data_IF_545336687164
#
_entry.id   IF_545336687164
#
_cell.length_a   1.000
_cell.length_b   1.000
_cell.length_c   1.000
_cell.angle_alpha   90.00
_cell.angle_beta   90.00
_cell.angle_gamma   90.00
#
_symmetry.space_group_name_H-M   'P 1'
#
loop_
_entity.id
_entity.type
_entity.pdbx_description
1 polymer ?
#
# COMPACT_ATOMS: atom_id res chain seq x y z
N UNK A 1 -31.12 37.10 -30.76
CA UNK A 1 -30.00 36.51 -29.94
C UNK A 1 -29.21 37.53 -28.98
N UNK A 2 -28.91 38.17 -27.99
CA UNK A 2 -27.93 38.81 -27.21
C UNK A 2 -26.64 38.43 -28.06
N UNK A 3 -26.00 39.28 -28.83
CA UNK A 3 -24.75 39.85 -28.84
C UNK A 3 -23.95 39.17 -28.36
N UNK A 4 -23.68 40.00 -26.86
CA UNK A 4 -22.99 40.07 -25.52
C UNK A 4 -23.90 39.82 -24.39
N UNK A 5 -22.90 38.65 -23.50
CA UNK A 5 -23.44 38.03 -22.54
C UNK A 5 -22.25 38.68 -20.87
N UNK A 6 -23.21 39.49 -20.31
CA UNK A 6 -22.56 39.68 -19.02
C UNK A 6 -22.24 38.40 -18.32
N UNK A 7 -20.87 38.60 -17.47
CA UNK A 7 -20.23 37.79 -16.59
C UNK A 7 -21.53 36.55 -16.19
N UNK A 8 -22.34 37.31 -15.11
CA UNK A 8 -23.61 36.53 -14.58
C UNK A 8 -24.44 35.84 -15.22
N UNK A 9 -24.61 36.41 -16.49
CA UNK A 9 -25.68 35.66 -17.81
C UNK A 9 -24.79 34.40 -18.43
N UNK A 10 -23.12 34.79 -18.79
CA UNK A 10 -22.25 33.41 -19.04
C UNK A 10 -22.39 32.24 -17.64
N UNK A 11 -22.17 32.86 -16.96
CA UNK A 11 -22.10 32.05 -15.30
C UNK A 11 -23.45 31.06 -15.02
N UNK A 12 -24.25 31.76 -15.40
CA UNK A 12 -25.85 30.99 -14.72
C UNK A 12 -26.25 29.84 -16.28
N UNK A 13 -25.67 30.29 -17.54
CA UNK A 13 -25.90 29.64 -18.66
C UNK A 13 -24.71 28.02 -18.16
N UNK A 14 -23.92 28.15 -17.39
CA UNK A 14 -23.06 26.74 -17.25
C UNK A 14 -22.90 26.68 -15.84
N UNK A 15 -24.55 27.15 -15.21
CA UNK A 15 -24.44 26.65 -13.83
C UNK A 15 -23.16 26.55 -12.88
N UNK A 16 -22.35 28.26 -12.79
CA UNK A 16 -20.77 28.35 -12.70
C UNK A 16 -21.10 29.33 -11.53
N UNK A 17 -20.03 29.66 -10.89
CA UNK A 17 -19.45 30.65 -9.98
C UNK A 17 -19.36 31.88 -10.69
N UNK A 18 -19.67 33.02 -10.64
CA UNK A 18 -18.82 34.21 -11.56
C UNK A 18 -17.39 34.15 -11.03
N UNK A 19 -17.02 34.06 -9.79
CA UNK A 19 -15.20 33.88 -9.24
C UNK A 19 -14.40 33.44 -10.09
N UNK A 20 -15.21 32.02 -10.50
CA UNK A 20 -14.58 30.96 -11.46
C UNK A 20 -14.59 31.76 -12.72
N UNK A 21 -14.85 32.41 -13.48
CA UNK A 21 -15.24 32.82 -14.71
C UNK A 21 -13.98 34.48 -14.54
N UNK A 22 -13.58 35.09 -13.31
CA UNK A 22 -12.81 35.65 -13.19
C UNK A 22 -11.54 35.32 -12.98
N UNK A 23 -11.24 33.95 -12.74
CA UNK A 23 -9.98 33.29 -12.42
C UNK A 23 -9.36 33.12 -14.18
N UNK A 24 -10.64 32.39 -14.59
CA UNK A 24 -10.35 32.21 -16.24
C UNK A 24 -9.96 33.62 -16.90
N UNK A 25 -10.94 34.45 -16.58
CA UNK A 25 -10.26 35.97 -16.90
C UNK A 25 -8.92 36.01 -16.78
N UNK A 26 -8.25 36.06 -15.50
CA UNK A 26 -7.39 36.40 -14.55
C UNK A 26 -5.43 35.72 -14.95
N UNK A 27 -6.41 34.25 -15.73
CA UNK A 27 -5.32 33.49 -16.31
C UNK A 27 -5.16 33.62 -17.38
N UNK A 28 -5.86 34.25 -18.42
CA UNK A 28 -5.72 34.29 -19.81
C UNK A 28 -6.35 32.99 -20.45
N UNK A 29 -7.52 32.52 -19.82
CA UNK A 29 -7.87 30.82 -20.29
C UNK A 29 -8.98 31.54 -20.91
N UNK A 30 -9.56 32.36 -20.35
CA UNK A 30 -11.07 32.76 -20.88
C UNK A 30 -11.66 34.60 -21.01
N UNK A 31 -10.16 35.33 -21.81
CA UNK A 31 -10.58 36.62 -21.68
C UNK A 31 -11.93 37.59 -22.46
N UNK A 32 -12.70 38.41 -21.19
CA UNK A 32 -13.82 39.05 -22.30
C UNK A 32 -13.62 39.79 -23.31
N UNK A 33 -14.35 39.31 -24.03
CA UNK A 33 -13.82 40.53 -25.26
C UNK A 33 -14.01 42.26 -25.25
N UNK A 34 -15.31 42.23 -24.35
CA UNK A 34 -15.20 43.73 -24.68
C UNK A 34 -15.16 43.98 -22.66
N UNK A 35 -14.48 45.14 -21.70
CA UNK A 35 -14.71 45.71 -20.95
C UNK A 35 -15.15 47.14 -20.98
N UNK A 36 -16.27 47.56 -20.25
CA UNK A 36 -16.49 48.73 -20.08
C UNK A 36 -15.91 49.54 -19.54
N UNK A 37 -15.56 50.60 -20.03
CA UNK A 37 -14.18 51.75 -19.69
C UNK A 37 -14.40 52.23 -18.11
N UNK A 38 -15.86 52.92 -17.94
CA UNK A 38 -16.07 53.03 -16.89
C UNK A 38 -16.46 52.78 -15.25
N UNK A 39 -16.55 51.48 -15.26
CA UNK A 39 -17.25 50.51 -14.54
C UNK A 39 -16.05 49.21 -14.58
N UNK A 40 -15.32 49.06 -15.49
CA UNK A 40 -14.43 47.75 -14.99
C UNK A 40 -15.76 46.03 -16.19
N UNK A 41 -16.86 46.36 -15.83
CA UNK A 41 -17.54 45.41 -16.27
C UNK A 41 -17.53 44.38 -17.51
N UNK A 42 -17.62 42.87 -17.43
CA UNK A 42 -17.04 42.16 -18.59
C UNK A 42 -17.89 41.25 -19.17
N UNK A 43 -17.89 41.68 -20.57
CA UNK A 43 -18.66 41.34 -21.66
C UNK A 43 -18.38 40.12 -22.16
N UNK A 44 -18.90 39.38 -22.71
CA UNK A 44 -18.34 38.10 -23.38
C UNK A 44 -19.33 37.80 -24.46
N UNK A 45 -18.49 37.85 -25.90
CA UNK A 45 -19.19 37.47 -27.22
C UNK A 45 -19.82 35.81 -27.34
N UNK A 46 -20.90 36.18 -28.00
CA UNK A 46 -21.88 34.52 -27.41
C UNK A 46 -21.21 33.61 -27.83
N UNK A 47 -20.25 33.67 -29.15
CA UNK A 47 -19.20 32.55 -29.62
C UNK A 47 -17.95 32.08 -28.48
N UNK A 48 -18.33 32.66 -27.39
CA UNK A 48 -17.51 32.41 -25.79
C UNK A 48 -18.13 31.30 -25.04
N UNK A 49 -19.10 31.16 -25.51
CA UNK A 49 -19.87 29.96 -24.75
C UNK A 49 -18.87 28.66 -25.08
N UNK A 50 -18.60 28.30 -26.63
CA UNK A 50 -17.72 27.13 -27.22
C UNK A 50 -16.72 27.42 -26.54
N UNK A 51 -15.74 28.46 -26.21
CA UNK A 51 -14.55 27.17 -25.77
C UNK A 51 -15.01 27.41 -24.22
N UNK A 52 -15.28 28.17 -23.50
CA UNK A 52 -16.20 27.67 -22.00
C UNK A 52 -16.46 26.20 -22.21
N UNK A 53 -17.85 26.09 -23.01
CA UNK A 53 -18.17 24.42 -23.04
C UNK A 53 -16.60 23.24 -23.25
N UNK A 54 -15.69 24.08 -23.89
CA UNK A 54 -14.69 23.53 -24.18
C UNK A 54 -13.35 23.25 -22.48
N UNK A 55 -13.15 24.33 -22.00
CA UNK A 55 -12.84 24.47 -20.76
C UNK A 55 -13.49 23.66 -19.42
N UNK A 56 -14.92 23.13 -19.70
CA UNK A 56 -15.74 22.46 -18.72
C UNK A 56 -15.35 21.25 -18.82
N UNK A 57 -15.57 20.59 -20.16
CA UNK A 57 -15.15 19.38 -20.65
C UNK A 57 -13.88 18.96 -20.34
N UNK A 58 -12.73 19.69 -20.66
CA UNK A 58 -11.81 19.22 -19.97
C UNK A 58 -10.99 19.47 -18.74
N UNK A 59 -11.85 20.47 -17.82
CA UNK A 59 -11.36 20.15 -16.63
C UNK A 59 -12.19 18.71 -16.03
N UNK A 60 -13.26 17.86 -16.32
CA UNK A 60 -14.11 16.97 -16.19
C UNK A 60 -12.90 16.13 -16.23
N UNK A 61 -12.12 16.09 -17.51
CA UNK A 61 -10.94 14.94 -17.63
C UNK A 61 -10.07 15.15 -17.07
N UNK A 62 -9.39 15.89 -15.86
CA UNK A 62 -8.59 16.95 -14.88
C UNK A 62 -7.56 16.92 -15.74
N UNK A 63 -7.65 17.58 -16.83
CA UNK A 63 -6.88 19.11 -17.41
C UNK A 63 -6.06 19.74 -16.43
N UNK A 64 -5.21 20.09 -16.32
CA UNK A 64 -4.90 21.23 -15.73
C UNK A 64 -4.82 22.80 -16.58
N UNK A 65 -5.08 23.70 -16.22
CA UNK A 65 -5.41 25.17 -16.79
C UNK A 65 -4.40 25.12 -17.95
N UNK A 66 -3.30 24.73 -17.36
CA UNK A 66 -2.12 24.90 -18.60
C UNK A 66 -1.80 24.20 -19.73
N UNK A 67 -2.83 22.98 -19.66
CA UNK A 67 -3.14 21.68 -20.03
C UNK A 67 -4.40 22.23 -21.52
N UNK A 68 -5.28 23.08 -20.72
CA UNK A 68 -6.63 23.66 -21.49
C UNK A 68 -5.88 24.27 -22.22
N UNK A 69 -4.84 25.54 -21.63
CA UNK A 69 -4.19 26.44 -22.56
C UNK A 69 -3.97 26.04 -23.77
N UNK A 70 -3.14 25.14 -23.50
CA UNK A 70 -2.16 24.47 -24.79
C UNK A 70 -3.21 23.70 -25.89
N UNK A 71 -4.45 23.26 -25.54
CA UNK A 71 -5.58 22.49 -26.23
C UNK A 71 -6.16 23.59 -26.97
N UNK A 72 -6.77 24.93 -26.33
CA UNK A 72 -7.65 25.86 -26.59
C UNK A 72 -6.56 26.07 -27.99
N UNK A 73 -5.54 26.52 -28.15
CA UNK A 73 -4.10 26.88 -29.16
C UNK A 73 -3.43 26.15 -29.47
N UNK A 74 -4.11 24.80 -29.61
CA UNK A 74 -2.96 23.89 -30.39
C UNK A 74 -3.49 23.74 -32.01
N UNK A 75 -2.47 23.43 -32.53
CA UNK A 75 -2.86 23.61 -34.25
C UNK A 75 -3.17 22.78 -35.00
N UNK A 76 -4.17 21.97 -34.35
CA UNK A 76 -5.42 21.14 -34.99
C UNK A 76 -5.77 19.71 -34.48
N UNK A 77 -6.67 18.75 -35.22
CA UNK A 77 -7.31 18.03 -34.59
C UNK A 77 -6.25 16.85 -34.04
N UNK A 78 -5.22 16.54 -34.21
CA UNK A 78 -4.10 15.96 -34.52
C UNK A 78 -3.69 15.83 -33.07
N UNK A 79 -3.28 17.08 -32.69
CA UNK A 79 -2.47 17.34 -31.59
C UNK A 79 -3.73 17.22 -30.29
N UNK A 80 -4.66 17.81 -30.56
CA UNK A 80 -5.83 17.31 -29.66
C UNK A 80 -6.42 15.87 -29.30
N UNK A 81 -6.27 15.13 -30.62
CA UNK A 81 -6.96 13.46 -30.25
C UNK A 81 -5.48 12.69 -29.45
N UNK A 82 -4.32 13.76 -29.94
CA UNK A 82 -3.08 12.99 -29.17
C UNK A 82 -3.36 13.32 -27.55
N UNK A 83 -3.15 14.24 -27.38
CA UNK A 83 -3.56 14.87 -26.00
C UNK A 83 -5.12 14.07 -24.95
N UNK A 84 -6.21 14.15 -25.53
CA UNK A 84 -6.90 13.52 -25.68
C UNK A 84 -6.73 11.61 -24.79
N UNK A 85 -6.14 11.05 -25.64
CA UNK A 85 -5.39 9.53 -26.06
C UNK A 85 -4.21 9.51 -24.71
N UNK A 86 -3.64 10.55 -24.56
CA UNK A 86 -2.83 10.55 -23.55
C UNK A 86 -3.73 10.34 -22.02
N UNK A 87 -4.35 11.75 -21.88
CA UNK A 87 -5.08 10.98 -20.76
C UNK A 87 -5.89 10.12 -20.39
N UNK A 88 -6.59 9.42 -21.33
CA UNK A 88 -7.33 8.45 -20.95
C UNK A 88 -5.98 7.21 -20.97
N UNK A 89 -5.12 7.50 -21.01
CA UNK A 89 -3.76 6.32 -20.83
C UNK A 89 -3.13 7.11 -19.42
N UNK A 90 -2.97 7.63 -18.94
CA UNK A 90 -2.67 8.19 -17.54
C UNK A 90 -4.15 8.07 -16.71
N UNK A 91 -5.68 8.51 -17.09
CA UNK A 91 -6.60 7.70 -16.24
C UNK A 91 -6.66 6.18 -16.18
N UNK A 92 -6.46 5.40 -17.08
CA UNK A 92 -5.95 3.97 -16.81
C UNK A 92 -5.12 3.05 -16.05
N UNK A 93 -4.03 4.08 -16.15
CA UNK A 93 -2.57 3.70 -14.82
C UNK A 93 -3.43 4.06 -13.91
N UNK A 94 -4.21 5.07 -13.05
CA UNK A 94 -4.51 5.80 -12.08
C UNK A 94 -5.32 4.52 -11.69
N UNK A 95 -6.88 4.21 -12.52
CA UNK A 95 -7.50 2.95 -12.36
C UNK A 95 -7.03 1.69 -11.92
N UNK A 96 -5.45 1.19 -12.33
CA UNK A 96 -4.91 0.28 -12.62
C UNK A 96 -4.31 0.13 -10.98
N UNK A 97 -3.36 1.29 -10.68
CA UNK A 97 -3.02 1.11 -9.32
C UNK A 97 -4.09 1.30 -8.13
N UNK A 98 -4.72 2.17 -8.40
CA UNK A 98 -5.99 1.82 -7.57
C UNK A 98 -6.56 0.58 -7.06
N UNK A 99 -6.68 -0.35 -8.21
CA UNK A 99 -7.50 -1.68 -8.34
C UNK A 99 -6.21 -2.65 -7.59
N UNK A 100 -5.01 -2.37 -8.09
CA UNK A 100 -3.72 -2.65 -6.89
C UNK A 100 -3.93 -2.49 -5.59
N UNK A 101 -4.43 -1.20 -5.03
CA UNK A 101 -4.48 -0.61 -3.74
C UNK A 101 -5.54 -1.58 -2.98
N UNK A 102 -7.11 -1.89 -3.87
CA UNK A 102 -8.30 -2.48 -3.09
C UNK A 102 -7.71 -3.99 -3.39
N UNK A 103 -7.42 -4.42 -3.82
CA UNK A 103 -6.97 -6.14 -4.17
C UNK A 103 -5.88 -6.16 -2.28
N UNK A 104 -4.68 -5.20 -2.17
CA UNK A 104 -4.14 -5.45 -1.02
C UNK A 104 -4.57 -5.11 0.18
N UNK A 105 -5.45 -4.39 0.20
CA UNK A 105 -6.46 -4.02 1.30
C UNK A 105 -7.26 -5.49 1.23
N UNK A 106 -8.27 -5.95 0.48
CA UNK A 106 -8.83 -7.08 0.87
C UNK A 106 -8.21 -8.61 1.14
N UNK A 107 -6.97 -8.93 0.53
CA UNK A 107 -6.18 -9.69 1.40
C UNK A 107 -5.91 -9.53 2.79
N UNK A 108 -5.40 -7.76 3.07
CA UNK A 108 -4.99 -7.50 4.61
C UNK A 108 -6.52 -8.63 5.41
N UNK A 109 -7.46 -7.67 4.74
CA UNK A 109 -8.95 -7.96 5.69
C UNK A 109 -9.15 -9.79 5.86
N UNK A 110 -8.79 -10.45 4.84
CA UNK A 110 -8.80 -11.67 4.71
C UNK A 110 -8.02 -12.24 5.49
N UNK A 111 -6.99 -11.78 5.60
CA UNK A 111 -5.88 -12.45 6.25
C UNK A 111 -6.15 -12.24 8.01
N UNK A 112 -6.74 -11.16 8.37
CA UNK A 112 -6.88 -10.69 9.44
C UNK A 112 -8.09 -11.37 9.65
N UNK A 113 -9.08 -12.00 9.35
CA UNK A 113 -10.27 -12.77 9.40
C UNK A 113 -9.85 -13.93 9.62
N UNK A 114 -9.55 -14.21 8.70
CA UNK A 114 -8.80 -15.80 8.78
C UNK A 114 -7.53 -16.24 9.83
N UNK A 115 -7.45 -15.78 10.35
CA UNK A 115 -5.99 -15.65 11.76
C UNK A 115 -6.71 -15.15 12.83
N UNK A 116 -7.78 -14.53 13.12
CA UNK A 116 -8.60 -14.18 13.88
C UNK A 116 -9.28 -15.35 14.25
N UNK A 117 -10.29 -15.65 13.61
CA UNK A 117 -10.75 -16.81 13.81
C UNK A 117 -10.42 -18.16 14.60
N UNK A 118 -9.25 -18.63 14.19
CA UNK A 118 -8.62 -19.64 14.61
C UNK A 118 -7.66 -19.44 16.12
N UNK A 119 -7.10 -18.37 16.14
CA UNK A 119 -6.46 -17.66 17.12
C UNK A 119 -7.18 -17.64 18.85
N UNK A 120 -6.40 -18.79 19.30
CA UNK A 120 -6.71 -19.11 20.83
C UNK A 120 -5.82 -18.24 21.80
N UNK A 121 -6.42 -17.49 22.77
CA UNK A 121 -5.26 -17.62 23.80
C UNK A 121 -4.96 -18.62 25.07
N UNK A 122 -3.44 -18.73 25.00
CA UNK A 122 -2.84 -19.85 25.55
C UNK A 122 -2.99 -21.43 25.11
N UNK A 123 -3.59 -21.79 23.72
CA UNK A 123 -3.22 -22.65 23.37
C UNK A 123 -2.22 -22.97 21.98
N UNK A 124 -1.59 -23.99 21.80
CA UNK A 124 -0.65 -24.25 20.95
C UNK A 124 -0.86 -25.67 20.28
N UNK A 125 -0.58 -25.62 18.72
CA UNK A 125 -1.42 -26.70 18.21
C UNK A 125 -0.09 -26.65 16.93
N UNK A 126 -0.49 -27.94 16.05
CA UNK A 126 0.86 -27.86 15.12
C UNK A 126 -0.01 -27.56 13.72
N UNK A 127 0.73 -26.84 12.84
CA UNK A 127 -0.12 -26.49 11.30
C UNK A 127 1.18 -26.91 10.54
N UNK A 128 0.59 -27.21 9.43
CA UNK A 128 1.48 -27.35 8.30
C UNK A 128 1.78 -26.19 7.39
N UNK A 129 2.27 -25.17 6.84
CA UNK A 129 2.92 -24.41 5.96
C UNK A 129 2.97 -25.21 4.45
N UNK A 130 2.98 -24.28 3.89
CA UNK A 130 3.75 -24.56 2.53
C UNK A 130 4.86 -23.38 2.64
N UNK A 131 5.88 -22.97 1.67
CA UNK A 131 6.91 -22.21 1.67
C UNK A 131 5.97 -20.79 1.33
N UNK A 132 6.52 -19.99 1.97
CA UNK A 132 5.83 -18.54 2.26
C UNK A 132 6.76 -17.53 2.27
N UNK A 133 6.62 -16.34 1.09
CA UNK A 133 7.44 -15.44 0.69
C UNK A 133 7.57 -14.19 1.78
N UNK A 134 8.43 -13.53 1.42
CA UNK A 134 8.61 -12.33 2.33
C UNK A 134 9.82 -11.35 1.78
N UNK A 135 9.31 -9.90 2.21
CA UNK A 135 10.62 -9.20 1.85
C UNK A 135 11.30 -8.77 3.48
N UNK A 136 12.97 -9.01 3.00
CA UNK A 136 13.60 -8.47 4.16
C UNK A 136 13.49 -7.22 3.89
N UNK A 137 13.47 -6.89 5.65
CA UNK A 137 13.27 -5.07 6.05
C UNK A 137 14.61 -4.68 6.51
N UNK A 138 15.25 -6.04 7.75
CA UNK A 138 16.29 -6.04 8.71
C UNK A 138 15.71 -5.04 9.96
N UNK A 139 16.30 -4.24 10.24
CA UNK A 139 16.19 -3.56 11.66
C UNK A 139 14.96 -3.30 11.67
N UNK A 140 14.34 -2.99 12.92
CA UNK A 140 12.78 -2.61 13.20
C UNK A 140 12.18 -1.06 13.00
N UNK A 141 13.78 -0.26 13.45
CA UNK A 141 13.59 1.08 12.85
C UNK A 141 13.28 1.21 11.39
N UNK A 142 13.72 0.19 10.59
CA UNK A 142 13.68 0.20 9.11
C UNK A 142 12.16 0.08 8.87
N UNK A 143 11.31 -0.70 9.37
CA UNK A 143 10.08 -0.67 9.57
C UNK A 143 9.05 0.62 8.87
N UNK A 144 9.59 1.55 9.73
CA UNK A 144 8.73 2.95 9.66
C UNK A 144 8.96 3.44 8.42
N UNK A 145 10.42 3.68 7.74
CA UNK A 145 10.94 4.17 6.48
C UNK A 145 10.08 3.08 4.87
N UNK A 146 9.76 2.19 5.24
CA UNK A 146 8.77 1.54 4.65
C UNK A 146 7.56 1.72 3.94
N UNK A 147 6.68 2.07 3.08
CA UNK A 147 5.30 2.14 2.42
C UNK A 147 5.07 0.40 2.82
N UNK A 148 5.74 -0.60 2.90
CA UNK A 148 5.09 -1.89 2.73
C UNK A 148 4.32 -2.20 4.12
N UNK A 149 5.14 -1.94 4.85
CA UNK A 149 4.18 -1.90 6.76
C UNK A 149 3.05 -1.59 6.46
N UNK A 150 2.26 -0.46 6.02
CA UNK A 150 0.94 0.16 5.84
C UNK A 150 0.22 -1.44 5.18
N UNK A 151 0.89 -1.58 4.39
CA UNK A 151 -0.24 -2.42 3.56
C UNK A 151 0.01 -4.05 3.74
N UNK A 152 1.48 -4.76 3.99
CA UNK A 152 1.69 -5.69 4.46
C UNK A 152 1.98 -6.42 5.81
N UNK A 153 1.49 -7.46 6.45
CA UNK A 153 1.83 -7.66 7.68
C UNK A 153 3.08 -7.80 7.93
N UNK A 154 3.79 -7.15 9.16
CA UNK A 154 5.12 -7.58 9.69
C UNK A 154 5.38 -8.88 9.80
N UNK A 155 6.47 -9.14 9.75
CA UNK A 155 6.91 -10.51 10.45
C UNK A 155 8.01 -10.63 10.83
N UNK A 156 8.08 -10.60 12.23
CA UNK A 156 9.63 -10.66 13.04
C UNK A 156 9.82 -12.17 13.21
N UNK A 157 11.42 -11.95 13.06
CA UNK A 157 12.16 -13.35 13.32
C UNK A 157 12.85 -12.82 14.53
N UNK A 158 12.86 -14.11 15.69
CA UNK A 158 13.61 -14.06 16.83
C UNK A 158 14.26 -14.73 17.16
N UNK A 159 15.83 -15.34 17.10
CA UNK A 159 16.64 -16.15 17.41
C UNK A 159 17.75 -16.03 18.59
N UNK A 160 17.86 -16.44 19.73
CA UNK A 160 18.55 -15.96 20.86
C UNK A 160 18.13 -14.44 20.92
N UNK A 161 19.26 -13.21 20.93
CA UNK A 161 19.20 -12.27 20.87
C UNK A 161 18.85 -11.52 20.01
N UNK A 162 19.07 -12.37 18.66
CA UNK A 162 18.85 -11.53 17.35
C UNK A 162 17.31 -11.32 16.96
N UNK A 163 16.87 -10.10 16.38
CA UNK A 163 16.19 -10.10 15.76
C UNK A 163 15.68 -9.26 14.73
N UNK A 164 15.20 -9.60 13.80
CA UNK A 164 15.10 -8.97 12.01
C UNK A 164 13.44 -9.00 11.94
N UNK A 165 13.11 -8.25 10.80
CA UNK A 165 11.73 -7.78 10.89
C UNK A 165 11.62 -8.21 8.92
N UNK A 166 10.41 -8.41 8.22
CA UNK A 166 10.59 -8.50 6.78
C UNK A 166 8.63 -8.12 6.79
N UNK A 167 8.36 -8.27 5.77
CA UNK A 167 7.09 -8.01 5.16
C UNK A 167 6.45 -9.24 4.18
N UNK A 168 5.28 -9.66 5.18
CA UNK A 168 5.05 -11.08 4.84
C UNK A 168 3.77 -10.80 3.18
N UNK A 169 4.75 -11.37 3.08
CA UNK A 169 3.43 -11.62 1.24
C UNK A 169 2.62 -12.93 1.24
N UNK A 170 1.07 -12.33 0.93
CA UNK A 170 -0.01 -13.04 1.02
C UNK A 170 0.47 -14.13 0.01
N UNK A 171 -0.16 -15.19 0.49
CA UNK A 171 0.05 -16.66 -0.61
C UNK A 171 -0.37 -16.84 -2.16
N UNK A 172 -1.64 -15.93 -2.53
CA UNK A 172 -2.12 -15.47 -3.80
C UNK A 172 -1.55 -14.13 -4.45
N UNK A 173 0.00 -14.01 -3.75
CA UNK A 173 0.28 -12.61 -4.21
C UNK A 173 0.99 -13.46 -5.37
N UNK A 174 0.98 -13.08 -6.55
CA UNK A 174 1.20 -13.37 -7.72
C UNK A 174 2.95 -12.35 -7.54
N UNK A 175 3.98 -13.72 -8.14
CA UNK A 175 5.38 -13.30 -7.37
C UNK A 175 5.89 -11.85 -8.64
N UNK A 176 4.22 -11.88 -9.81
CA UNK A 176 4.93 -11.03 -10.46
C UNK A 176 4.28 -9.29 -9.97
N UNK A 177 4.57 -9.30 -8.45
CA UNK A 177 3.92 -7.97 -7.79
C UNK A 177 5.06 -7.07 -8.17
N UNK A 178 5.74 -7.04 -9.21
CA UNK A 178 6.37 -5.68 -9.47
C UNK A 178 5.54 -4.76 -10.05
N UNK A 179 4.14 -4.78 -9.36
CA UNK A 179 3.48 -3.44 -9.70
C UNK A 179 3.05 -2.53 -8.75
N UNK A 180 3.09 -3.25 -7.29
CA UNK A 180 3.43 -1.95 -6.09
C UNK A 180 4.56 -1.24 -6.37
N UNK A 181 4.36 0.10 -6.94
CA UNK A 181 5.26 1.15 -7.50
C UNK A 181 6.24 0.94 -6.62
N UNK A 182 7.44 1.15 -7.27
CA UNK A 182 9.39 1.40 -7.23
C UNK A 182 9.43 0.98 -5.78
N UNK A 183 8.68 0.84 -4.66
CA UNK A 183 8.91 0.20 -3.37
C UNK A 183 9.74 -1.31 -3.64
N UNK A 184 9.16 -1.88 -3.92
CA UNK A 184 9.98 -3.13 -3.91
C UNK A 184 10.44 -4.01 -5.07
N UNK A 185 11.10 -2.89 -6.21
CA UNK A 185 11.93 -3.53 -7.12
C UNK A 185 13.57 -4.04 -6.69
N UNK A 186 13.69 -3.63 -5.86
CA UNK A 186 15.15 -3.81 -5.08
C UNK A 186 15.37 -4.57 -3.71
N UNK A 187 14.21 -5.35 -3.23
CA UNK A 187 14.25 -5.82 -2.29
C UNK A 187 14.41 -7.77 -2.68
N UNK A 188 15.17 -8.16 -2.08
CA UNK A 188 15.48 -9.56 -2.34
C UNK A 188 14.39 -10.46 -2.05
N UNK A 189 13.22 -11.06 -2.49
CA UNK A 189 12.37 -12.37 -1.55
C UNK A 189 13.02 -12.95 -1.12
N UNK A 190 12.67 -13.11 -0.23
CA UNK A 190 12.90 -14.33 0.94
C UNK A 190 11.95 -15.33 1.35
N UNK A 191 12.33 -16.46 2.02
CA UNK A 191 11.91 -17.51 2.21
C UNK A 191 11.26 -18.23 3.36
N UNK A 192 10.28 -18.21 3.97
CA UNK A 192 10.31 -19.13 5.46
C UNK A 192 9.86 -20.33 4.84
N UNK A 193 10.44 -21.38 5.10
CA UNK A 193 10.74 -22.93 4.64
C UNK A 193 9.05 -23.76 5.21
N UNK A 194 8.37 -24.27 4.05
CA UNK A 194 7.76 -25.38 4.28
C UNK A 194 7.87 -26.19 5.21
N UNK A 195 6.89 -26.84 5.85
CA UNK A 195 6.96 -28.12 6.74
C UNK A 195 5.60 -27.94 8.06
N UNK A 196 5.93 -28.29 9.03
CA UNK A 196 5.40 -28.26 10.24
C UNK A 196 6.01 -27.45 11.48
N UNK A 197 4.98 -26.74 12.10
CA UNK A 197 5.30 -25.52 12.76
C UNK A 197 4.57 -25.60 13.77
N UNK A 198 5.39 -25.90 15.58
CA UNK A 198 4.26 -25.65 16.53
C UNK A 198 4.00 -23.95 16.52
N UNK A 199 3.17 -24.11 16.64
CA UNK A 199 2.11 -22.76 16.29
C UNK A 199 1.09 -22.31 18.07
N UNK A 200 1.58 -20.70 18.67
CA UNK A 200 0.53 -20.35 19.22
C UNK A 200 0.25 -18.86 18.82
N UNK A 201 -0.33 -18.13 20.01
CA UNK A 201 -0.05 -16.38 19.63
C UNK A 201 -0.31 -15.30 20.86
N UNK A 202 0.93 -14.56 20.29
CA UNK A 202 0.52 -13.73 21.62
C UNK A 202 -0.54 -12.72 21.41
N UNK A 203 -0.85 -11.73 22.46
CA UNK A 203 -2.06 -11.19 22.88
C UNK A 203 -1.66 -10.05 23.62
N UNK A 204 -1.56 -8.62 22.95
CA UNK A 204 -1.20 -7.57 23.60
C UNK A 204 -0.17 -6.66 22.94
N UNK A 205 0.65 -5.74 23.51
CA UNK A 205 1.93 -5.12 23.13
C UNK A 205 3.40 -5.72 23.01
N UNK A 206 3.97 -5.86 21.71
CA UNK A 206 4.92 -6.02 21.62
C UNK A 206 6.22 -6.55 22.57
N UNK A 207 5.93 -5.46 23.77
CA UNK A 207 7.10 -5.55 24.65
C UNK A 207 7.07 -6.59 25.39
N UNK A 208 5.61 -7.70 25.62
CA UNK A 208 5.36 -8.67 26.52
C UNK A 208 5.37 -9.98 25.46
N UNK A 209 6.38 -9.96 24.24
CA UNK A 209 5.94 -11.13 23.16
C UNK A 209 6.94 -11.92 23.69
N UNK A 210 8.38 -11.80 24.35
CA UNK A 210 9.67 -12.65 25.36
C UNK A 210 8.55 -13.45 25.72
N UNK A 211 7.31 -13.16 26.44
CA UNK A 211 7.07 -14.18 27.78
C UNK A 211 6.17 -14.92 27.00
N UNK A 212 5.53 -14.72 25.44
CA UNK A 212 4.65 -15.84 25.03
C UNK A 212 5.86 -16.78 23.97
N UNK A 213 7.10 -16.59 23.78
CA UNK A 213 8.44 -16.94 23.01
C UNK A 213 8.63 -18.31 23.60
N UNK A 214 8.87 -18.03 25.17
CA UNK A 214 9.33 -19.00 26.30
C UNK A 214 8.20 -19.76 26.63
N UNK A 215 6.90 -19.41 27.01
CA UNK A 215 6.06 -20.54 26.51
C UNK A 215 6.13 -21.15 25.55
N UNK A 216 6.19 -20.58 24.54
CA UNK A 216 6.04 -21.62 22.95
C UNK A 216 7.50 -22.72 23.18
N UNK A 217 8.22 -22.38 23.38
CA UNK A 217 9.27 -22.97 23.51
C UNK A 217 9.29 -24.14 24.44
N UNK A 218 8.96 -24.03 26.09
CA UNK A 218 8.73 -24.77 26.96
C UNK A 218 7.22 -25.97 26.65
N UNK A 219 6.19 -25.76 25.61
CA UNK A 219 5.19 -25.97 25.11
C UNK A 219 6.45 -27.08 24.22
N UNK A 220 6.92 -26.61 23.68
CA UNK A 220 7.74 -27.47 22.46
C UNK A 220 8.47 -28.85 23.26
N UNK A 221 9.54 -28.41 24.29
CA UNK A 221 9.86 -29.11 25.35
C UNK A 221 9.23 -30.05 26.04
N UNK A 222 7.83 -30.09 26.44
CA UNK A 222 7.16 -30.20 27.29
C UNK A 222 6.40 -31.68 26.43
N UNK A 223 6.22 -31.09 24.99
CA UNK A 223 6.01 -32.42 23.90
C UNK A 223 6.86 -33.08 22.97
N UNK A 224 7.98 -32.87 23.66
CA UNK A 224 9.70 -33.28 23.21
C UNK A 224 9.79 -33.16 21.55
N UNK A 225 8.80 -32.04 21.02
CA UNK A 225 9.10 -31.43 19.44
C UNK A 225 10.87 -30.78 19.45
N UNK A 226 11.38 -31.41 18.29
CA UNK A 226 12.64 -31.34 17.90
C UNK A 226 12.28 -29.95 17.14
N UNK A 227 12.68 -28.40 18.18
CA UNK A 227 12.26 -27.33 17.10
C UNK A 227 13.16 -26.33 16.92
N UNK A 228 13.24 -25.34 15.41
CA UNK A 228 14.18 -24.52 15.51
C UNK A 228 14.70 -23.47 16.42
N UNK A 229 15.34 -22.62 17.06
CA UNK A 229 15.84 -21.86 17.27
C UNK A 229 15.24 -20.41 16.75
N UNK A 230 14.82 -20.48 15.32
CA UNK A 230 14.02 -18.69 15.34
C UNK A 230 12.69 -18.93 15.30
N UNK A 231 12.00 -18.32 16.23
CA UNK A 231 10.57 -17.94 16.32
C UNK A 231 10.16 -17.08 15.03
N UNK A 232 9.53 -17.37 14.50
CA UNK A 232 8.35 -16.47 13.41
C UNK A 232 7.06 -15.56 13.75
N UNK A 233 7.34 -14.46 13.71
CA UNK A 233 6.09 -13.62 14.52
C UNK A 233 5.51 -12.98 13.37
N UNK A 234 4.30 -13.27 12.48
CA UNK A 234 3.71 -12.50 11.97
C UNK A 234 2.93 -11.67 12.68
N UNK A 235 2.39 -10.31 12.55
CA UNK A 235 1.77 -9.32 12.96
C UNK A 235 0.00 -9.35 12.04
N UNK A 236 -0.65 -9.98 13.29
CA UNK A 236 -2.33 -10.42 12.33
C UNK A 236 -3.17 -9.22 12.85
N UNK A 237 -2.87 -8.38 14.09
CA UNK A 237 -3.74 -7.60 14.15
C UNK A 237 -2.63 -6.48 14.83
N UNK A 238 -2.60 -5.09 14.49
CA UNK A 238 -1.28 -4.89 14.48
C UNK A 238 -2.25 -3.41 14.72
N UNK A 239 -1.08 -2.22 14.82
CA UNK A 239 -1.22 -0.60 15.07
C UNK A 239 -1.82 -0.01 13.83
N UNK A 240 -1.58 -0.70 12.81
CA UNK A 240 -2.50 -0.24 11.63
C UNK A 240 -4.22 -0.63 11.29
N UNK A 241 -4.27 -1.67 12.16
CA UNK A 241 -6.33 -1.84 12.11
C UNK A 241 -6.77 -1.84 13.69
N UNK A 242 -5.38 -1.74 14.62
CA UNK A 242 -5.89 -1.27 16.09
C UNK A 242 -5.45 -0.38 16.79
N UNK A 243 -6.16 0.15 17.50
CA UNK A 243 -5.90 1.43 18.22
C UNK A 243 -5.19 1.26 19.69
N UNK A 244 -5.49 0.07 20.26
CA UNK A 244 -4.85 0.12 21.19
C UNK A 244 -4.37 -1.32 21.47
N UNK A 245 -2.86 -1.05 22.06
CA UNK A 245 -2.11 -2.16 21.94
C UNK A 245 -2.28 -3.25 22.67
N UNK A 246 -3.36 -3.92 23.30
CA UNK A 246 -3.90 -4.60 24.46
C UNK A 246 -4.65 -5.38 23.74
N UNK A 247 -4.97 -5.07 23.04
CA UNK A 247 -5.76 -5.83 21.49
C UNK A 247 -4.78 -6.27 20.11
N UNK A 248 -3.84 -6.44 20.03
CA UNK A 248 -2.88 -6.71 19.14
C UNK A 248 -2.84 -8.18 19.18
N UNK A 249 -2.92 -8.72 18.19
CA UNK A 249 -2.46 -9.91 17.86
C UNK A 249 -1.61 -10.57 16.98
N UNK A 250 -0.16 -11.56 17.45
CA UNK A 250 1.31 -11.95 16.98
C UNK A 250 0.79 -13.25 16.98
N UNK A 251 1.24 -13.59 15.81
CA UNK A 251 1.35 -15.33 15.76
C UNK A 251 2.66 -15.72 16.51
N UNK A 252 3.02 -16.96 16.83
CA UNK A 252 4.31 -17.57 16.97
C UNK A 252 4.11 -18.66 16.30
N UNK A 253 5.34 -19.26 15.89
CA UNK A 253 5.72 -20.06 14.63
C UNK A 253 7.16 -20.54 14.72
N UNK A 254 7.66 -21.82 15.33
CA UNK A 254 8.46 -22.24 15.64
C UNK A 254 8.81 -23.66 14.40
N UNK A 255 9.49 -23.79 13.51
CA UNK A 255 9.52 -24.74 12.48
C UNK A 255 9.92 -26.28 13.63
N UNK A 256 9.15 -27.45 13.52
CA UNK A 256 9.45 -28.98 13.49
C UNK A 256 10.41 -28.89 13.08
N UNK A 257 11.58 -29.70 13.76
CA UNK A 257 12.75 -30.05 12.66
C UNK A 257 12.56 -31.82 12.29
N UNK A 258 12.99 -32.07 10.86
CA UNK A 258 12.44 -33.01 10.40
C UNK A 258 14.08 -34.18 11.08
N UNK A 259 14.36 -35.31 11.29
CA UNK A 259 15.05 -36.16 11.59
C UNK A 259 17.06 -35.88 11.05
N UNK A 260 16.61 -35.74 9.73
CA UNK A 260 17.68 -35.45 8.97
C UNK A 260 18.32 -33.97 9.14
N UNK A 261 17.35 -33.03 9.37
CA UNK A 261 17.86 -31.90 9.67
C UNK A 261 18.25 -31.36 11.40
N UNK A 262 17.67 -32.86 12.38
CA UNK A 262 18.70 -32.23 13.58
C UNK A 262 19.35 -32.96 13.65
N UNK A 263 19.99 -34.01 12.23
CA UNK A 263 21.82 -34.65 12.21
C UNK A 263 22.20 -33.42 11.84
N UNK A 264 22.30 -32.54 10.74
CA UNK A 264 22.78 -31.75 10.01
C UNK A 264 23.10 -30.56 11.47
N UNK A 265 22.10 -30.02 11.89
CA UNK A 265 22.28 -28.91 13.38
C UNK A 265 23.30 -29.75 14.51
N UNK A 266 23.27 -30.95 14.39
CA UNK A 266 24.03 -31.24 15.67
C UNK A 266 25.44 -31.58 15.05
N UNK A 267 25.86 -31.87 13.72
CA UNK A 267 27.11 -32.09 13.04
C UNK A 267 27.50 -30.53 12.83
N UNK A 268 26.79 -29.85 12.73
CA UNK A 268 27.39 -27.87 12.64
C UNK A 268 27.71 -27.68 14.19
N UNK A 269 27.34 -28.08 15.38
CA UNK A 269 27.21 -27.51 16.54
C UNK A 269 28.56 -28.71 16.67
N UNK A 270 28.72 -29.52 16.15
CA UNK A 270 30.04 -30.41 17.29
C UNK A 270 31.28 -29.84 16.33
N UNK A 271 31.15 -29.33 15.35
CA UNK A 271 32.54 -28.61 14.69
C UNK A 271 32.66 -27.07 15.24
N UNK A 272 31.46 -26.20 15.83
CA UNK A 272 31.93 -24.82 16.31
C UNK A 272 32.62 -24.88 17.67
N UNK A 273 33.34 -26.01 18.32
CA UNK A 273 33.11 -25.88 19.54
C UNK A 273 34.69 -25.52 19.32
N UNK A 274 35.35 -24.36 20.37
CA UNK A 274 36.80 -24.22 19.80
C UNK A 274 37.37 -25.20 20.76
N UNK A 275 38.50 -26.09 20.25
CA UNK A 275 39.38 -26.97 21.07
C UNK A 275 40.04 -25.91 21.82
N UNK A 276 39.81 -26.32 22.77
CA UNK A 276 40.72 -25.53 24.46
C UNK A 276 41.96 -25.95 24.33
N UNK A 277 42.64 -24.69 24.14
CA UNK A 277 43.74 -24.62 24.05
C UNK A 277 44.23 -23.71 24.81
#
# INVERSE_FOLDING_TARGET
MKEFLTIGELANIFNMDVQLLRHYDAKGLLVPQVRNSENNRRFYHFDQVYPLATIRYLRRLDYSLAQIKAFLHSNGLRDNLQMLSRQAQQLRRQCDELNATIQIIQQKVEFIEREQAVSQRDKFYVRTFPRRAFLHIGEEINLFTHELFYFYPTVGFYQGQRKWFGAYLYEDTPTEVHRLPDLMADQPVSYIPAGDYLCGYHYGPYLTIQDSIDRLFGEAYRRKLPVDDCVITPNIVDQCCEGHPDNYITGLEVRILSSDEQNEKKSFAAISKPEDI
#
